data_IF_007545489149
#
_entry.id   IF_007545489149
#
_cell.length_a   1.000
_cell.length_b   1.000
_cell.length_c   1.000
_cell.angle_alpha   90.00
_cell.angle_beta   90.00
_cell.angle_gamma   90.00
#
_symmetry.space_group_name_H-M   'P 1'
#
loop_
_entity.id
_entity.type
_entity.pdbx_description
1 polymer ?
#
# COMPACT_ATOMS: atom_id res chain seq x y z
N UNK A 1 8.33 -8.87 -3.58
CA UNK A 1 8.25 -8.65 -2.42
C UNK A 1 9.24 -8.43 -1.33
N UNK A 2 8.89 -7.08 -1.75
CA UNK A 2 9.72 -5.87 -1.00
C UNK A 2 9.00 -4.93 0.14
N UNK A 3 7.93 -5.19 0.14
CA UNK A 3 7.10 -4.62 1.12
C UNK A 3 6.94 -5.37 2.51
N UNK A 4 7.08 -7.10 2.62
CA UNK A 4 6.88 -7.64 3.72
C UNK A 4 8.52 -7.90 4.51
N UNK A 5 9.96 -7.64 3.37
CA UNK A 5 10.89 -7.26 4.21
C UNK A 5 10.94 -5.85 4.60
N UNK A 6 10.46 -5.19 3.83
CA UNK A 6 10.53 -4.02 4.81
C UNK A 6 9.64 -3.68 6.07
N UNK A 7 8.65 -4.40 5.98
CA UNK A 7 7.42 -4.67 7.38
C UNK A 7 8.82 -5.19 8.44
N UNK A 8 9.35 -6.13 8.30
CA UNK A 8 10.24 -7.27 9.08
C UNK A 8 11.06 -6.45 9.72
N UNK A 9 11.47 -5.68 8.44
CA UNK A 9 13.30 -4.88 9.13
C UNK A 9 12.72 -4.11 9.95
N UNK A 10 11.52 -3.04 9.82
CA UNK A 10 11.09 -1.93 10.93
C UNK A 10 10.47 -2.77 12.18
N UNK A 11 9.79 -4.20 11.99
CA UNK A 11 9.31 -4.80 13.26
C UNK A 11 10.70 -5.56 14.16
N UNK A 12 11.74 -5.85 13.44
CA UNK A 12 12.68 -6.50 13.89
C UNK A 12 14.16 -5.18 14.52
N UNK A 13 13.80 -3.80 14.14
CA UNK A 13 14.74 -2.95 14.32
C UNK A 13 14.03 -2.17 15.98
N UNK A 14 12.52 -2.03 16.08
CA UNK A 14 11.62 -2.01 17.21
C UNK A 14 11.82 -2.87 18.26
N UNK A 15 11.99 -4.16 18.02
CA UNK A 15 12.33 -5.42 18.91
C UNK A 15 13.61 -5.23 19.22
N UNK A 16 14.70 -5.19 18.60
CA UNK A 16 15.78 -4.93 19.11
C UNK A 16 16.23 -3.75 20.05
N UNK A 17 15.46 -2.53 19.56
CA UNK A 17 15.84 -1.67 20.23
C UNK A 17 15.09 -1.87 22.15
N UNK A 18 14.14 -2.68 21.60
CA UNK A 18 13.19 -2.99 23.25
C UNK A 18 13.96 -3.53 23.98
N UNK A 19 14.69 -4.94 23.44
CA UNK A 19 15.68 -6.12 23.96
C UNK A 19 16.48 -5.43 24.46
N UNK A 20 17.25 -4.59 23.80
CA UNK A 20 18.73 -3.80 24.27
C UNK A 20 18.50 -2.79 25.72
N UNK A 21 16.92 -2.36 25.56
CA UNK A 21 16.77 -1.75 27.39
C UNK A 21 15.84 -2.82 28.09
N UNK A 22 16.70 -4.16 28.13
CA UNK A 22 16.62 -5.02 29.31
C UNK A 22 17.39 -4.80 30.04
N UNK A 23 17.09 -3.90 31.62
CA UNK A 23 17.89 -3.47 32.52
C UNK A 23 17.29 -2.67 33.40
N UNK A 24 16.78 -1.71 32.35
CA UNK A 24 16.01 -0.10 32.61
C UNK A 24 14.80 -0.26 32.85
N UNK A 25 14.02 0.83 33.78
CA UNK A 25 12.37 0.86 33.49
C UNK A 25 11.92 0.73 32.54
N UNK A 26 10.57 0.26 32.15
CA UNK A 26 10.30 -0.07 30.86
C UNK A 26 9.24 1.64 30.74
N UNK A 27 9.34 2.37 31.65
CA UNK A 27 8.86 3.45 30.84
C UNK A 27 9.99 4.57 31.15
N UNK A 28 11.20 4.14 31.61
CA UNK A 28 12.27 5.20 31.18
C UNK A 28 12.93 4.93 29.63
N UNK A 29 12.77 3.41 29.34
CA UNK A 29 12.99 3.04 27.81
C UNK A 29 12.00 4.13 26.88
N UNK A 30 10.65 4.48 26.96
CA UNK A 30 9.78 4.99 26.18
C UNK A 30 10.41 6.64 26.43
N UNK A 31 10.67 6.90 27.30
CA UNK A 31 10.98 8.89 27.19
C UNK A 31 12.35 8.48 26.88
N UNK A 32 13.48 8.25 26.48
CA UNK A 32 14.30 8.11 25.85
C UNK A 32 14.92 8.07 24.62
N UNK A 33 13.46 7.64 24.10
CA UNK A 33 13.25 7.64 22.39
C UNK A 33 12.75 8.56 21.82
N UNK A 34 13.37 10.12 21.74
CA UNK A 34 12.61 11.44 21.48
C UNK A 34 13.28 11.90 20.22
N UNK A 35 12.47 12.52 19.59
CA UNK A 35 12.31 13.37 18.25
C UNK A 35 13.25 13.13 17.08
N UNK A 36 14.11 12.13 17.18
CA UNK A 36 14.56 11.78 15.84
C UNK A 36 14.51 11.16 15.02
N UNK A 37 13.50 9.87 15.20
CA UNK A 37 12.76 9.07 14.74
C UNK A 37 11.55 9.47 13.94
N UNK A 38 10.98 10.40 14.21
CA UNK A 38 9.38 10.79 13.58
C UNK A 38 10.26 12.13 12.53
N UNK A 39 11.17 12.67 12.69
CA UNK A 39 11.88 13.68 11.52
C UNK A 39 12.49 12.57 10.00
N UNK A 40 12.64 11.89 10.74
CA UNK A 40 13.08 10.69 9.46
C UNK A 40 12.37 10.22 9.13
N UNK A 41 10.89 9.55 9.87
CA UNK A 41 9.83 9.28 9.12
C UNK A 41 8.76 10.15 8.17
N UNK A 42 8.85 11.63 8.04
CA UNK A 42 8.28 12.89 7.77
C UNK A 42 8.99 13.03 6.71
N UNK A 43 10.49 12.95 6.77
CA UNK A 43 11.24 12.73 5.36
C UNK A 43 10.84 11.99 4.51
N UNK A 44 10.75 10.40 5.17
CA UNK A 44 10.79 9.41 4.35
C UNK A 44 9.15 9.30 3.25
N UNK A 45 8.05 10.21 4.05
CA UNK A 45 6.79 10.44 3.84
C UNK A 45 6.71 11.04 2.95
N UNK A 46 7.09 11.90 2.86
CA UNK A 46 7.41 13.12 1.91
C UNK A 46 8.06 12.65 0.46
N UNK A 47 9.04 12.69 0.48
CA UNK A 47 9.89 11.37 -0.67
C UNK A 47 9.13 10.60 -1.21
N UNK A 48 7.97 10.21 -0.83
CA UNK A 48 7.14 9.07 -1.40
C UNK A 48 5.83 9.90 -1.96
N UNK A 49 5.68 10.91 -1.30
CA UNK A 49 4.63 12.17 -2.44
C UNK A 49 5.35 12.65 -2.98
N UNK A 50 6.57 13.48 -3.37
CA UNK A 50 7.22 14.02 -3.96
C UNK A 50 8.10 13.46 -5.14
N UNK A 51 8.39 12.40 -5.23
CA UNK A 51 9.06 11.69 -6.20
C UNK A 51 8.19 10.49 -7.35
N UNK A 52 7.15 10.34 -7.17
CA UNK A 52 6.51 9.44 -7.49
C UNK A 52 4.92 10.09 -8.11
N UNK A 53 4.90 9.78 -9.25
CA UNK A 53 3.23 9.82 -10.19
C UNK A 53 2.62 8.53 -9.61
N UNK A 54 1.70 8.73 -8.63
CA UNK A 54 0.65 8.06 -8.23
C UNK A 54 -0.59 8.82 -8.11
N UNK A 55 -1.78 7.97 -8.22
CA UNK A 55 -3.23 8.50 -8.61
C UNK A 55 -3.21 9.22 -7.23
N UNK A 56 -4.65 10.10 -7.10
CA UNK A 56 -4.98 10.97 -6.25
C UNK A 56 -5.31 10.34 -5.15
N UNK A 57 -6.09 8.77 -5.10
CA UNK A 57 -6.53 8.26 -4.19
C UNK A 57 -4.88 7.89 -3.37
N UNK A 58 -4.05 7.03 -3.59
CA UNK A 58 -2.92 7.05 -3.53
C UNK A 58 -2.02 8.16 -2.68
N UNK A 59 -2.11 9.02 -3.70
CA UNK A 59 -1.55 10.72 -2.78
C UNK A 59 -2.08 11.00 -1.83
N UNK A 60 -3.18 10.80 -1.40
CA UNK A 60 -4.53 11.23 -0.19
C UNK A 60 -4.18 10.38 0.82
N UNK A 61 -3.90 8.98 0.65
CA UNK A 61 -3.77 7.77 1.94
C UNK A 61 -2.73 8.47 2.04
N UNK A 62 -0.87 8.48 0.96
CA UNK A 62 0.26 8.81 1.62
C UNK A 62 0.31 10.17 2.29
N UNK A 63 -0.61 11.31 1.84
CA UNK A 63 -0.56 12.52 2.60
C UNK A 63 -1.04 11.98 4.02
N UNK A 64 -2.43 11.05 4.51
CA UNK A 64 -2.49 11.11 5.96
C UNK A 64 -1.59 10.81 6.63
N UNK A 65 0.05 10.41 6.45
CA UNK A 65 1.59 9.73 7.03
C UNK A 65 2.08 11.52 7.19
N UNK A 66 1.58 12.32 6.45
CA UNK A 66 2.61 13.40 6.45
C UNK A 66 2.50 14.83 7.52
N UNK A 67 0.51 14.13 8.14
CA UNK A 67 0.15 15.48 8.84
C UNK A 67 0.33 14.49 10.40
N UNK A 68 0.60 13.17 10.42
CA UNK A 68 0.53 12.59 11.97
C UNK A 68 1.68 13.12 12.87
N UNK A 69 1.16 14.33 14.08
CA UNK A 69 1.74 14.42 15.28
C UNK A 69 1.95 13.17 16.08
N UNK A 70 3.41 13.18 16.63
CA UNK A 70 2.90 11.88 17.26
C UNK A 70 2.98 12.42 19.00
N UNK A 71 2.18 11.22 19.50
CA UNK A 71 1.72 11.07 21.02
C UNK A 71 2.57 9.97 21.51
N UNK A 72 3.09 8.75 20.85
CA UNK A 72 3.71 7.89 21.93
C UNK A 72 4.55 7.02 20.43
N UNK A 73 5.36 6.09 20.73
CA UNK A 73 6.09 5.36 19.81
C UNK A 73 5.77 3.98 19.35
N UNK A 74 4.31 3.54 19.85
CA UNK A 74 3.49 2.50 19.29
C UNK A 74 2.99 2.94 18.10
N UNK A 75 2.54 4.33 18.30
CA UNK A 75 1.70 5.00 17.03
C UNK A 75 2.46 5.65 15.67
N UNK A 76 3.84 5.58 16.16
CA UNK A 76 4.95 5.70 15.27
C UNK A 76 4.98 3.94 14.52
N UNK A 77 5.80 3.21 15.13
CA UNK A 77 5.96 2.28 14.10
C UNK A 77 4.61 1.58 13.86
N UNK A 78 3.11 1.80 14.11
CA UNK A 78 2.01 1.97 13.07
C UNK A 78 2.09 2.63 11.98
N UNK A 79 2.71 3.92 11.92
CA UNK A 79 2.31 4.79 10.82
C UNK A 79 3.45 4.44 9.67
N UNK A 80 4.79 4.17 10.42
CA UNK A 80 5.89 4.01 9.48
C UNK A 80 5.53 2.13 8.81
N UNK A 81 4.50 1.13 9.54
CA UNK A 81 4.40 0.37 8.56
C UNK A 81 2.64 0.23 7.69
N UNK A 82 2.13 1.25 8.02
CA UNK A 82 1.14 1.72 7.56
C UNK A 82 1.66 2.77 6.19
N UNK A 83 2.63 3.43 6.25
CA UNK A 83 3.08 4.12 5.28
C UNK A 83 3.62 2.81 3.84
N UNK A 84 4.68 2.22 4.58
CA UNK A 84 4.99 0.91 3.74
C UNK A 84 3.91 -0.20 3.11
N UNK A 85 3.23 -0.49 3.87
CA UNK A 85 1.61 -0.75 3.18
C UNK A 85 1.29 -0.09 1.95
N UNK A 86 0.87 1.61 1.87
CA UNK A 86 0.31 2.34 1.58
C UNK A 86 0.97 2.24 -0.04
N UNK A 87 2.47 2.24 0.30
CA UNK A 87 3.21 2.46 -0.73
C UNK A 87 3.45 1.06 -1.31
N UNK A 88 3.08 0.50 -1.05
CA UNK A 88 3.54 -1.32 -1.80
C UNK A 88 1.82 -1.57 -2.69
N UNK A 89 1.35 -0.81 -1.95
CA UNK A 89 -0.88 -0.73 -2.69
C UNK A 89 -0.89 0.17 -4.14
N UNK A 90 0.30 1.71 -3.60
CA UNK A 90 0.31 2.48 -5.02
C UNK A 90 0.94 2.29 -6.23
N UNK A 91 2.43 1.14 -5.82
CA UNK A 91 2.90 0.86 -6.81
C UNK A 91 1.85 -0.05 -7.64
N UNK A 92 0.82 -0.66 -7.13
CA UNK A 92 0.56 -2.09 -7.31
C UNK A 92 -0.44 -1.43 -8.28
N UNK A 93 -1.27 -0.39 -7.80
CA UNK A 93 -2.48 0.27 -8.36
C UNK A 93 -1.47 1.23 -9.71
N UNK A 94 -0.33 1.53 -9.97
CA UNK A 94 0.06 1.98 -11.09
C UNK A 94 0.62 0.88 -12.09
N UNK A 95 1.20 -0.05 -11.66
CA UNK A 95 1.00 -1.45 -12.27
C UNK A 95 -0.43 -1.63 -13.51
N UNK A 96 -1.50 -2.22 -12.29
CA UNK A 96 -2.99 -2.59 -12.81
C UNK A 96 -3.30 -1.40 -13.75
N UNK A 97 -3.63 -0.16 -13.50
CA UNK A 97 -3.48 1.22 -14.21
C UNK A 97 -3.06 1.47 -15.56
N UNK A 98 -1.67 1.01 -15.80
CA UNK A 98 -0.78 0.73 -16.72
C UNK A 98 -1.39 -0.71 -17.69
N UNK A 99 -1.69 -1.68 -17.26
CA UNK A 99 -2.40 -2.57 -17.85
C UNK A 99 -3.95 -2.60 -18.38
N UNK A 100 -4.62 -2.08 -18.10
CA UNK A 100 -5.72 -2.05 -18.05
C UNK A 100 -5.59 -0.74 -19.25
N UNK A 101 -5.11 0.44 -18.73
CA UNK A 101 -4.94 1.22 -20.18
C UNK A 101 -4.67 0.73 -21.33
N UNK A 102 -3.09 -0.07 -21.46
CA UNK A 102 -2.54 -0.72 -22.50
C UNK A 102 -3.98 -1.50 -23.19
N UNK A 103 -4.65 -2.30 -22.01
CA UNK A 103 -5.73 -3.20 -22.38
C UNK A 103 -6.81 -2.22 -23.47
N UNK A 104 -7.34 -1.43 -22.56
CA UNK A 104 -8.58 -0.42 -23.67
C UNK A 104 -7.97 -0.31 -24.80
N UNK A 105 -6.94 0.92 -24.77
CA UNK A 105 -6.06 1.00 -26.18
C UNK A 105 -6.24 0.07 -27.17
N UNK A 106 -5.51 -1.41 -26.92
CA UNK A 106 -5.87 -2.02 -27.58
C UNK A 106 -7.27 -2.77 -28.54
N UNK A 107 -7.92 -2.79 -27.52
CA UNK A 107 -9.36 -3.18 -28.12
C UNK A 107 -9.47 -2.56 -29.17
N UNK A 108 -9.66 -1.21 -28.53
CA UNK A 108 -10.13 0.16 -29.43
C UNK A 108 -9.96 0.12 -30.89
N UNK A 109 -8.30 0.03 -31.13
CA UNK A 109 -7.62 -0.39 -32.30
C UNK A 109 -8.14 -1.04 -33.05
N UNK A 110 -8.10 -2.50 -32.00
CA UNK A 110 -8.32 -4.11 -32.89
C UNK A 110 -9.84 -3.47 -33.43
N UNK A 111 -11.15 -2.99 -32.92
CA UNK A 111 -12.17 -3.42 -32.97
C UNK A 111 -12.56 -1.86 -34.41
N UNK A 112 -11.89 -1.05 -34.51
CA UNK A 112 -11.68 -0.07 -35.60
C UNK A 112 -11.36 -0.70 -36.37
N UNK A 113 -10.29 -1.43 -36.56
CA UNK A 113 -9.39 -2.09 -37.21
C UNK A 113 -10.32 -3.16 -38.03
N UNK A 114 -11.14 -3.88 -37.25
CA UNK A 114 -12.33 -4.95 -37.94
C UNK A 114 -13.69 -3.85 -38.71
N UNK A 115 -13.60 -2.62 -38.49
CA UNK A 115 -14.37 -1.76 -38.79
C UNK A 115 -14.20 -1.21 -39.85
N UNK A 116 -12.88 -0.78 -40.73
CA UNK A 116 -12.43 -0.49 -41.27
C UNK A 116 -12.23 1.36 -40.77
N UNK A 117 -12.54 1.30 -39.90
CA UNK A 117 -12.88 2.70 -39.49
C UNK A 117 -11.09 3.34 -39.04
N UNK A 118 -10.92 4.67 -39.00
CA UNK A 118 -9.94 5.42 -38.76
C UNK A 118 -10.06 5.82 -37.36
N UNK A 119 -9.22 5.47 -36.24
CA UNK A 119 -9.43 5.90 -35.04
C UNK A 119 -8.53 6.52 -34.09
N UNK A 120 -8.37 7.78 -33.67
CA UNK A 120 -8.08 8.47 -33.19
C UNK A 120 -8.51 8.15 -31.43
N UNK A 121 -7.68 7.03 -31.41
CA UNK A 121 -7.90 7.36 -29.53
C UNK A 121 -7.83 8.21 -28.64
N UNK A 122 -8.23 8.91 -27.67
CA UNK A 122 -7.57 9.65 -27.26
C UNK A 122 -7.75 9.13 -25.68
N UNK A 123 -6.28 9.75 -24.96
CA UNK A 123 -5.97 9.20 -23.67
C UNK A 123 -7.58 9.07 -22.43
N UNK A 124 -8.46 10.34 -22.90
CA UNK A 124 -9.60 10.69 -21.53
C UNK A 124 -10.23 9.61 -22.32
N UNK A 125 -10.52 9.30 -23.27
CA UNK A 125 -11.62 8.08 -23.14
C UNK A 125 -11.06 6.27 -22.71
N UNK A 126 -10.27 6.64 -22.92
CA UNK A 126 -9.39 5.09 -22.24
C UNK A 126 -9.60 5.41 -20.57
N UNK A 127 -9.09 6.74 -19.97
CA UNK A 127 -9.28 6.21 -18.78
C UNK A 127 -10.94 6.89 -18.34
N UNK A 128 -11.68 7.22 -19.39
CA UNK A 128 -13.03 7.05 -18.76
C UNK A 128 -13.52 5.64 -18.87
N UNK A 129 -12.79 5.11 -19.90
CA UNK A 129 -13.36 3.21 -20.04
C UNK A 129 -12.70 2.48 -18.65
N UNK A 130 -11.42 2.69 -18.35
CA UNK A 130 -10.50 2.19 -16.88
C UNK A 130 -11.10 2.11 -16.20
N UNK A 131 -11.55 3.79 -15.66
CA UNK A 131 -11.97 4.07 -14.57
C UNK A 131 -13.61 3.81 -14.30
N UNK A 132 -14.46 3.36 -15.43
CA UNK A 132 -15.69 3.23 -15.12
C UNK A 132 -15.86 2.20 -13.95
N UNK A 133 -17.58 2.55 -13.15
CA UNK A 133 -17.57 1.86 -12.24
C UNK A 133 -17.99 0.19 -12.74
N UNK A 134 -18.21 -0.74 -11.88
CA UNK A 134 -18.34 -1.92 -12.15
C UNK A 134 -19.73 -2.32 -10.96
N UNK A 135 -20.54 -2.41 -10.91
CA UNK A 135 -21.67 -2.28 -9.94
C UNK A 135 -21.25 -0.59 -9.06
N UNK A 136 -21.03 -0.60 -7.86
CA UNK A 136 -20.81 0.83 -7.39
C UNK A 136 -19.50 1.38 -7.35
N UNK A 137 -18.53 0.59 -7.07
CA UNK A 137 -17.15 1.23 -7.19
C UNK A 137 -16.35 0.76 -8.40
N UNK A 138 -15.24 1.28 -8.91
CA UNK A 138 -13.86 0.88 -9.91
C UNK A 138 -13.29 0.09 -9.13
N UNK A 139 -12.54 -0.38 -10.12
CA UNK A 139 -11.15 -1.14 -10.03
C UNK A 139 -10.33 -1.10 -8.68
N UNK A 140 -9.99 0.24 -8.81
CA UNK A 140 -8.75 0.86 -7.77
C UNK A 140 -9.40 1.06 -6.24
N UNK A 141 -10.85 1.72 -6.29
CA UNK A 141 -11.43 1.77 -5.27
C UNK A 141 -11.51 0.48 -4.50
N UNK A 142 -11.90 -0.97 -5.44
CA UNK A 142 -11.48 -2.03 -4.97
C UNK A 142 -10.11 -2.55 -4.45
N UNK A 143 -9.33 -2.14 -5.04
CA UNK A 143 -7.62 -2.85 -4.53
C UNK A 143 -7.47 -1.79 -3.06
N UNK A 144 -8.09 -0.48 -3.10
CA UNK A 144 -7.83 0.28 -1.61
C UNK A 144 -8.81 -0.40 -0.94
N UNK A 145 -9.98 -1.05 -1.31
CA UNK A 145 -10.31 -1.32 0.23
C UNK A 145 -10.39 -2.67 0.67
N UNK A 146 -9.45 -3.52 0.20
CA UNK A 146 -8.73 -4.50 0.43
C UNK A 146 -7.13 -4.22 1.21
N UNK A 147 -6.57 -3.33 1.00
CA UNK A 147 -5.61 -2.46 1.41
C UNK A 147 -5.85 -2.56 3.44
N UNK A 148 -7.64 -1.87 3.73
CA UNK A 148 -7.52 -1.67 4.72
C UNK A 148 -7.62 -2.89 5.76
N UNK A 149 -7.89 -4.31 5.36
CA UNK A 149 -7.26 -5.23 5.96
C UNK A 149 -6.15 -5.68 6.15
N UNK A 150 -5.19 -5.57 5.39
CA UNK A 150 -3.72 -5.63 5.85
C UNK A 150 -3.29 -4.81 6.61
N UNK A 151 -3.54 -3.43 6.34
CA UNK A 151 -3.34 -2.68 7.32
C UNK A 151 -3.85 -3.05 8.91
N UNK A 152 -4.92 -3.32 9.00
CA UNK A 152 -5.15 -3.66 10.30
C UNK A 152 -4.68 -4.88 10.85
N UNK A 153 -4.57 -5.94 9.79
CA UNK A 153 -3.27 -7.00 10.72
C UNK A 153 -1.76 -6.90 10.84
N UNK A 154 -1.49 -5.47 9.80
CA UNK A 154 -0.05 -4.90 10.21
C UNK A 154 0.32 -4.52 11.60
N UNK A 155 -1.00 -3.22 11.92
CA UNK A 155 -1.22 -2.51 13.05
C UNK A 155 -1.34 -3.50 14.30
N UNK A 156 -2.02 -4.51 14.23
CA UNK A 156 -2.10 -5.33 15.57
C UNK A 156 -1.04 -6.16 15.45
N UNK A 157 -0.60 -6.48 14.39
CA UNK A 157 1.01 -6.65 14.74
C UNK A 157 1.94 -6.20 15.35
N UNK A 158 2.30 -5.19 15.16
CA UNK A 158 2.83 -3.82 15.49
C UNK A 158 2.56 -4.13 17.25
N UNK A 159 1.32 -3.81 17.63
CA UNK A 159 0.93 -3.36 19.22
C UNK A 159 1.58 -5.08 19.86
N UNK A 160 1.66 -6.11 19.03
CA UNK A 160 1.49 -7.08 19.32
C UNK A 160 3.13 -7.08 19.99
N UNK A 161 4.47 -6.97 19.33
CA UNK A 161 5.49 -6.79 19.48
C UNK A 161 6.15 -5.53 20.63
N UNK A 162 5.44 -4.16 20.57
CA UNK A 162 5.47 -3.15 20.86
C UNK A 162 4.92 -3.71 22.61
N UNK A 163 3.81 -4.01 22.79
CA UNK A 163 2.84 -4.05 23.91
C UNK A 163 3.77 -5.76 24.82
N UNK A 164 3.68 -6.75 23.65
CA UNK A 164 3.76 -7.77 24.20
C UNK A 164 5.31 -8.25 24.02
N UNK A 165 6.21 -7.76 23.88
CA UNK A 165 7.25 -8.49 23.39
C UNK A 165 7.80 -9.54 22.39
N UNK A 166 6.48 -9.46 22.17
CA UNK A 166 6.59 -11.66 21.36
C UNK A 166 7.60 -10.73 19.76
N UNK A 167 7.86 -11.91 19.15
CA UNK A 167 9.31 -11.79 18.75
C UNK A 167 8.36 -11.58 16.97
N UNK A 168 9.10 -10.43 16.37
CA UNK A 168 8.57 -10.09 14.79
C UNK A 168 8.32 -11.82 13.86
N UNK A 169 9.38 -12.75 14.19
CA UNK A 169 8.82 -14.27 13.36
C UNK A 169 8.26 -14.34 13.28
N UNK A 170 6.96 -14.52 14.70
CA UNK A 170 5.81 -15.35 15.06
C UNK A 170 4.73 -14.98 14.27
N UNK A 171 4.77 -13.91 13.39
CA UNK A 171 3.41 -13.36 12.44
C UNK A 171 4.29 -13.73 11.34
N UNK A 172 5.42 -14.08 10.74
CA UNK A 172 5.54 -14.39 9.23
C UNK A 172 4.70 -15.03 8.44
N UNK A 173 4.15 -16.37 8.98
CA UNK A 173 3.31 -17.23 8.58
C UNK A 173 2.19 -16.60 8.04
N UNK A 174 2.00 -15.37 9.00
CA UNK A 174 0.38 -15.05 8.33
C UNK A 174 0.51 -13.67 7.60
N UNK A 175 1.22 -12.60 7.53
CA UNK A 175 1.43 -11.90 6.72
C UNK A 175 1.77 -12.18 5.21
N UNK A 176 2.47 -13.48 5.13
CA UNK A 176 2.85 -14.06 3.71
C UNK A 176 1.44 -14.48 3.45
N UNK A 177 0.61 -14.94 3.95
CA UNK A 177 -0.79 -15.63 4.07
C UNK A 177 -1.57 -14.42 3.03
N UNK A 178 -1.69 -13.53 4.19
CA UNK A 178 -2.05 -12.21 3.63
C UNK A 178 -2.18 -11.50 2.22
N UNK A 179 -0.73 -11.61 2.15
CA UNK A 179 0.15 -11.03 1.05
C UNK A 179 -0.56 -11.71 -0.45
N UNK A 180 -0.64 -13.02 -0.16
CA UNK A 180 -0.86 -14.19 -1.29
C UNK A 180 -2.02 -14.12 -1.34
N UNK A 181 -3.24 -13.78 -0.89
CA UNK A 181 -4.62 -13.63 -0.77
C UNK A 181 -5.11 -11.89 -1.48
N UNK A 182 -4.51 -10.83 -1.26
CA UNK A 182 -4.16 -9.56 -1.96
C UNK A 182 -3.53 -10.06 -3.46
N UNK A 183 -2.66 -10.90 -3.73
CA UNK A 183 -1.90 -10.74 -4.91
C UNK A 183 -3.67 -11.79 -5.39
N UNK A 184 -3.56 -12.32 -5.18
CA UNK A 184 -4.64 -13.35 -5.83
C UNK A 184 -5.79 -12.63 -5.95
N UNK A 185 -6.50 -11.84 -5.13
CA UNK A 185 -7.25 -10.54 -5.23
C UNK A 185 -7.29 -9.84 -6.29
N UNK A 186 -6.23 -9.43 -6.52
CA UNK A 186 -5.91 -8.24 -7.85
C UNK A 186 -5.72 -8.75 -9.12
N UNK A 187 -5.34 -9.91 -9.41
CA UNK A 187 -5.41 -11.16 -10.26
C UNK A 187 -6.61 -11.08 -10.65
N UNK A 188 -7.22 -11.73 -9.70
CA UNK A 188 -8.82 -11.62 -10.10
C UNK A 188 -9.43 -10.51 -10.92
N UNK A 189 -9.07 -9.37 -10.22
CA UNK A 189 -9.62 -7.86 -10.70
C UNK A 189 -9.07 -7.53 -11.83
N UNK A 190 -7.64 -7.68 -12.29
CA UNK A 190 -7.55 -7.48 -13.55
C UNK A 190 -8.10 -8.09 -14.68
N UNK A 191 -8.22 -9.91 -14.22
CA UNK A 191 -8.89 -10.86 -15.32
C UNK A 191 -10.31 -10.00 -15.36
N UNK A 192 -11.06 -9.99 -14.36
CA UNK A 192 -12.45 -9.29 -14.70
C UNK A 192 -12.60 -8.02 -15.42
N UNK A 193 -11.57 -7.10 -14.99
CA UNK A 193 -11.13 -5.60 -16.00
C UNK A 193 -10.73 -6.04 -17.05
N UNK A 194 -10.03 -6.62 -17.37
CA UNK A 194 -9.67 -6.88 -18.95
C UNK A 194 -10.81 -7.72 -19.18
N UNK A 195 -11.47 -8.31 -18.89
CA UNK A 195 -12.57 -9.28 -19.81
C UNK A 195 -14.20 -8.10 -20.26
N UNK A 196 -14.67 -6.99 -19.21
CA UNK A 196 -14.88 -6.10 -19.24
C UNK A 196 -14.65 -5.36 -20.11
N UNK A 197 -13.38 -4.94 -20.70
CA UNK A 197 -13.28 -4.31 -21.70
C UNK A 197 -13.46 -4.96 -23.07
N UNK A 198 -13.15 -5.91 -23.17
CA UNK A 198 -13.20 -6.89 -24.22
C UNK A 198 -14.23 -7.19 -24.79
N UNK A 199 -15.38 -6.73 -24.18
CA UNK A 199 -17.12 -7.05 -24.49
C UNK A 199 -17.30 -6.04 -24.93
#
# INVERSE_FOLDING_TARGET
AMMIADIYKNLLAYYAKLATAEGIDWREAKQIADKFDVEAFQMQARAYVENKDFSDEANKELKRYNTAMYVNREQLLKHELGLIVTKGYAEQENVVNHHLQETVTRTLRHQAGILGADVHVKPTDVEAIVYSNFGELNWSERLWNNQDELRKDVERMASHVMLRGRHPYEFVPEIRKKQKQTVANTKRLLITEAARVQT
#
